data_IF_920526981758
#
_entry.id   IF_920526981758
#
_cell.length_a   1.000
_cell.length_b   1.000
_cell.length_c   1.000
_cell.angle_alpha   90.00
_cell.angle_beta   90.00
_cell.angle_gamma   90.00
#
_symmetry.space_group_name_H-M   'P 1'
#
loop_
_entity.id
_entity.type
_entity.pdbx_description
1 polymer ?
#
# COMPACT_ATOMS: atom_id res chain seq x y z
N UNK A 1 29.72 12.92 -10.46
CA UNK A 1 28.59 11.89 -10.11
C UNK A 1 27.41 12.05 -8.84
N UNK A 2 26.25 13.04 -8.87
CA UNK A 2 25.78 13.06 -7.73
C UNK A 2 24.96 12.07 -7.78
N UNK A 3 24.81 11.36 -6.74
CA UNK A 3 24.17 10.04 -6.20
C UNK A 3 23.02 10.96 -5.86
N UNK A 4 22.01 11.27 -6.45
CA UNK A 4 21.11 11.65 -5.77
C UNK A 4 20.21 10.64 -4.79
N UNK A 5 19.83 10.83 -4.02
CA UNK A 5 19.25 9.47 -3.04
C UNK A 5 17.90 10.27 -3.03
N UNK A 6 17.13 9.49 -3.72
CA UNK A 6 15.65 9.66 -3.71
C UNK A 6 15.05 9.37 -2.61
N UNK A 7 14.18 10.16 -2.04
CA UNK A 7 13.31 9.93 -0.95
C UNK A 7 11.98 8.71 -0.94
N UNK A 8 12.07 8.07 0.24
CA UNK A 8 11.81 6.80 -0.09
C UNK A 8 9.94 7.11 0.48
N UNK A 9 9.21 6.24 -0.65
CA UNK A 9 7.47 6.42 -0.14
C UNK A 9 7.04 5.10 -0.01
N UNK A 10 6.79 4.95 1.41
CA UNK A 10 5.84 3.44 1.59
C UNK A 10 4.11 3.56 1.51
N UNK A 11 3.94 2.75 0.50
CA UNK A 11 2.50 2.67 0.06
C UNK A 11 1.56 1.07 0.58
N UNK A 12 0.96 1.40 1.57
CA UNK A 12 -0.09 0.42 1.99
C UNK A 12 -1.48 0.51 0.63
N UNK A 13 -1.40 -0.70 -0.06
CA UNK A 13 -2.59 -0.97 -0.37
C UNK A 13 -3.00 -2.08 -0.24
N UNK A 14 -4.85 -2.55 -0.63
CA UNK A 14 -5.05 -3.82 -0.78
C UNK A 14 -4.77 -5.01 -1.86
N UNK A 15 -4.61 -4.37 -2.81
CA UNK A 15 -4.24 -5.13 -4.15
C UNK A 15 -3.74 -3.94 -5.25
N UNK A 16 -2.36 -4.76 -5.63
CA UNK A 16 -1.92 -4.10 -6.97
C UNK A 16 -1.63 -5.26 -7.63
N UNK A 17 -0.55 -4.79 -8.88
CA UNK A 17 -0.33 -5.63 -10.03
C UNK A 17 0.47 -6.82 -9.76
N UNK A 18 0.26 -8.21 -10.18
CA UNK A 18 -0.75 -7.93 -11.24
C UNK A 18 -2.26 -8.54 -11.00
N UNK A 19 -2.38 -8.51 -9.77
CA UNK A 19 -3.98 -8.00 -9.57
C UNK A 19 -4.77 -6.72 -10.04
N UNK A 20 -5.45 -7.06 -10.94
CA UNK A 20 -6.13 -6.08 -11.86
C UNK A 20 -7.85 -6.00 -11.35
N UNK A 21 -8.52 -6.99 -10.64
CA UNK A 21 -9.93 -6.81 -10.39
C UNK A 21 -10.60 -5.66 -9.70
N UNK A 22 -9.57 -4.93 -8.93
CA UNK A 22 -9.68 -3.77 -8.42
C UNK A 22 -10.21 -2.59 -9.05
N UNK A 23 -9.50 -2.94 -10.08
CA UNK A 23 -9.30 -1.40 -11.42
C UNK A 23 -8.92 0.14 -10.82
N UNK A 24 -9.34 0.84 -10.80
CA UNK A 24 -9.01 2.17 -10.92
C UNK A 24 -7.82 2.73 -9.52
N UNK A 25 -8.09 1.80 -7.79
CA UNK A 25 -7.20 2.38 -6.86
C UNK A 25 -5.77 1.94 -7.76
N UNK A 26 -5.63 0.37 -8.30
CA UNK A 26 -4.21 -0.04 -8.63
C UNK A 26 -3.54 0.86 -10.11
N UNK A 27 -5.01 1.09 -10.92
CA UNK A 27 -4.23 1.86 -12.00
C UNK A 27 -3.34 2.87 -11.58
N UNK A 28 -4.04 4.01 -10.41
CA UNK A 28 -3.87 5.47 -10.03
C UNK A 28 -3.01 5.25 -9.33
N UNK A 29 -2.34 4.22 -8.82
CA UNK A 29 -1.28 3.93 -7.52
C UNK A 29 0.05 3.69 -8.67
N UNK A 30 -0.11 3.05 -9.33
CA UNK A 30 0.78 2.51 -11.01
C UNK A 30 1.17 4.05 -11.28
N UNK A 31 -0.05 4.67 -12.15
CA UNK A 31 0.42 5.71 -12.41
C UNK A 31 1.45 6.88 -11.51
N UNK A 32 0.91 6.64 -10.32
CA UNK A 32 1.73 7.83 -9.55
C UNK A 32 2.92 7.46 -9.54
N UNK A 33 3.29 6.02 -8.91
CA UNK A 33 4.63 5.54 -9.18
C UNK A 33 5.62 5.45 -9.76
N UNK A 34 4.78 5.46 -11.43
CA UNK A 34 5.39 5.72 -12.51
C UNK A 34 6.01 7.39 -13.02
N UNK A 35 4.73 7.86 -12.60
CA UNK A 35 5.07 9.89 -12.62
C UNK A 35 6.13 10.12 -11.79
N UNK A 36 6.24 9.60 -10.87
CA UNK A 36 7.31 10.08 -9.83
C UNK A 36 8.59 9.74 -9.66
N UNK A 37 8.72 9.05 -10.74
CA UNK A 37 10.03 7.67 -10.55
C UNK A 37 11.61 8.31 -10.58
N UNK A 38 11.39 10.06 -10.72
CA UNK A 38 12.81 10.68 -10.87
C UNK A 38 13.25 11.10 -9.98
N UNK A 39 12.28 11.08 -8.40
CA UNK A 39 12.30 11.66 -7.58
C UNK A 39 12.51 10.85 -5.92
N UNK A 40 11.69 10.18 -6.16
CA UNK A 40 10.93 8.94 -5.24
C UNK A 40 11.35 7.44 -5.42
N UNK A 41 11.72 6.94 -4.84
CA UNK A 41 11.70 5.26 -4.59
C UNK A 41 10.42 5.12 -3.52
N UNK A 42 9.81 4.29 -4.06
CA UNK A 42 8.75 3.44 -3.31
C UNK A 42 9.12 1.66 -3.38
N UNK A 43 8.48 1.69 -1.57
CA UNK A 43 7.89 0.36 -1.27
C UNK A 43 6.18 0.19 -1.14
N UNK A 44 6.21 -0.87 -1.52
CA UNK A 44 4.11 -1.10 -1.75
C UNK A 44 4.29 -2.87 -1.14
N UNK A 45 3.28 -2.14 0.11
CA UNK A 45 3.14 -3.19 0.61
C UNK A 45 1.90 -3.76 0.13
N UNK A 46 0.95 -4.95 -0.39
CA UNK A 46 -0.30 -5.05 -0.69
C UNK A 46 -0.35 -6.80 -0.29
N UNK A 47 -1.60 -7.44 -0.72
CA UNK A 47 -2.14 -8.59 -0.69
C UNK A 47 -1.52 -9.39 -1.73
N UNK A 48 -1.25 -10.65 -1.36
CA UNK A 48 -0.86 -12.14 -1.97
C UNK A 48 -1.81 -12.48 -2.95
N UNK A 49 -3.17 -11.81 -3.59
CA UNK A 49 -4.72 -12.32 -4.10
C UNK A 49 -5.15 -11.24 -4.75
N UNK A 50 -6.20 -11.29 -5.56
CA UNK A 50 -6.70 -10.35 -6.01
C UNK A 50 -8.02 -10.47 -5.31
N UNK A 51 -8.67 -9.28 -5.56
CA UNK A 51 -10.65 -8.87 -5.05
C UNK A 51 -11.30 -10.16 -5.38
N UNK A 52 -12.26 -10.00 -3.98
CA UNK A 52 -13.12 -11.36 -4.32
C UNK A 52 -12.36 -12.90 -4.38
N UNK A 53 -10.93 -12.93 -4.64
CA UNK A 53 -9.87 -14.48 -4.61
C UNK A 53 -9.73 -14.90 -3.76
N UNK A 54 -9.95 -16.05 -3.77
CA UNK A 54 -9.84 -16.61 -2.70
C UNK A 54 -8.00 -17.83 -2.83
N UNK A 55 -7.90 -17.47 -3.63
CA UNK A 55 -6.81 -18.12 -4.75
C UNK A 55 -5.40 -16.86 -4.37
N UNK A 56 -4.27 -17.22 -4.22
CA UNK A 56 -2.61 -16.29 -4.43
C UNK A 56 -2.50 -16.24 -5.89
N UNK A 57 -1.59 -14.70 -5.71
CA UNK A 57 -1.23 -14.51 -7.43
C UNK A 57 -0.71 -15.58 -8.07
N UNK A 58 -0.35 -15.72 -9.25
CA UNK A 58 0.36 -16.87 -9.62
C UNK A 58 1.75 -16.19 -10.13
N UNK A 59 2.82 -16.95 -10.16
CA UNK A 59 3.90 -16.68 -10.09
C UNK A 59 4.94 -15.44 -8.89
N UNK A 60 4.26 -15.39 -8.20
CA UNK A 60 4.69 -14.04 -6.93
C UNK A 60 4.81 -15.12 -6.24
N UNK A 61 6.18 -14.81 -5.28
CA UNK A 61 6.68 -15.24 -3.96
C UNK A 61 6.16 -14.19 -2.80
N UNK A 62 5.33 -14.84 -2.28
CA UNK A 62 4.80 -13.74 -0.68
C UNK A 62 5.87 -13.89 0.17
N UNK A 63 5.82 -12.96 1.06
CA UNK A 63 6.42 -12.70 2.14
C UNK A 63 7.90 -11.65 1.69
N UNK A 64 7.87 -11.54 0.81
CA UNK A 64 9.16 -11.17 0.17
C UNK A 64 9.60 -9.66 -0.28
N UNK A 65 10.21 -9.19 -0.33
CA UNK A 65 10.23 -7.73 -1.32
C UNK A 65 10.97 -8.42 -2.99
N UNK A 66 10.44 -7.68 -3.72
CA UNK A 66 10.42 -8.27 -4.93
C UNK A 66 10.56 -6.70 -5.99
N UNK A 67 11.76 -6.77 -6.18
CA UNK A 67 11.82 -5.55 -7.67
C UNK A 67 10.41 -5.46 -8.37
N UNK A 68 9.87 -4.45 -8.53
CA UNK A 68 8.64 -4.01 -9.95
C UNK A 68 9.25 -3.30 -11.06
N UNK A 69 10.14 -2.30 -10.50
CA UNK A 69 10.64 -1.07 -11.43
C UNK A 69 12.06 -0.93 -11.00
N UNK A 70 12.69 -0.12 -12.15
CA UNK A 70 13.98 0.51 -11.42
C UNK A 70 13.78 1.39 -10.17
N UNK A 71 12.64 2.07 -9.48
CA UNK A 71 12.26 3.05 -8.71
C UNK A 71 10.91 2.56 -7.66
N UNK A 72 10.95 0.80 -7.88
CA UNK A 72 9.45 0.53 -7.09
C UNK A 72 10.03 -0.92 -7.06
N UNK A 73 9.66 -1.11 -4.98
CA UNK A 73 9.95 -2.62 -4.95
C UNK A 73 8.66 -2.84 -4.10
N UNK A 74 7.95 -4.31 -4.33
CA UNK A 74 6.73 -4.65 -3.79
C UNK A 74 6.89 -5.95 -2.72
N UNK A 75 5.91 -6.30 -1.54
CA UNK A 75 5.69 -7.34 -0.66
C UNK A 75 4.52 -7.89 -1.28
N UNK A 76 4.05 -8.97 -1.17
CA UNK A 76 3.31 -9.38 -1.24
C UNK A 76 2.41 -10.18 -0.22
N UNK A 77 1.95 -9.79 0.87
CA UNK A 77 1.72 -10.94 2.20
C UNK A 77 0.45 -11.52 1.72
N UNK A 78 1.20 -12.83 1.81
CA UNK A 78 -0.05 -13.72 2.77
C UNK A 78 -1.07 -13.61 3.66
N UNK A 79 -2.46 -14.07 4.19
CA UNK A 79 -2.88 -13.93 4.44
C UNK A 79 -2.47 -14.27 6.00
N UNK A 80 -1.92 -14.93 6.29
CA UNK A 80 -1.17 -15.45 7.58
C UNK A 80 -0.45 -14.60 8.14
N UNK A 81 0.46 -13.69 6.90
CA UNK A 81 1.78 -12.98 7.28
C UNK A 81 1.04 -10.88 7.92
N UNK A 82 -0.81 -11.05 7.57
CA UNK A 82 -1.48 -10.14 7.44
C UNK A 82 -1.50 -9.04 8.95
N UNK A 83 -0.25 -9.25 9.91
CA UNK A 83 -0.46 -9.57 11.48
C UNK A 83 0.00 -8.06 11.47
N UNK A 84 -0.19 -7.47 13.17
CA UNK A 84 0.81 -6.25 13.45
C UNK A 84 2.24 -6.32 13.47
N UNK A 85 3.08 -7.57 13.87
CA UNK A 85 4.47 -7.87 13.43
C UNK A 85 4.78 -7.69 12.63
N UNK A 86 4.08 -8.04 11.16
CA UNK A 86 5.08 -8.12 10.04
C UNK A 86 4.47 -6.38 10.04
N UNK A 87 3.81 -5.48 10.04
CA UNK A 87 3.48 -4.50 9.56
C UNK A 87 4.83 -3.53 10.17
N UNK A 88 4.55 -3.41 11.68
CA UNK A 88 5.97 -3.21 12.59
C UNK A 88 6.89 -3.35 11.79
N UNK A 89 7.44 -4.42 11.73
CA UNK A 89 8.88 -4.92 10.57
C UNK A 89 9.11 -3.95 9.40
N UNK A 90 7.79 -3.82 8.68
CA UNK A 90 7.61 -2.70 7.26
C UNK A 90 8.31 -1.82 7.54
N UNK A 91 7.71 -0.85 8.43
CA UNK A 91 7.76 0.64 8.89
C UNK A 91 9.01 0.70 9.54
N UNK A 92 9.54 -0.01 9.86
CA UNK A 92 11.32 -0.43 10.52
C UNK A 92 12.08 -0.21 8.99
N UNK A 93 11.56 -0.95 8.22
CA UNK A 93 12.98 -1.40 7.47
C UNK A 93 13.79 0.14 6.78
N UNK A 94 13.71 0.50 6.59
CA UNK A 94 13.89 2.08 6.59
C UNK A 94 12.92 3.45 7.22
N UNK A 95 13.79 4.74 6.81
CA UNK A 95 13.12 6.12 7.28
C UNK A 95 12.56 6.51 5.76
N UNK A 96 11.25 6.52 6.12
CA UNK A 96 10.36 7.08 5.32
C UNK A 96 9.82 8.67 4.69
N UNK A 97 10.32 9.14 3.78
CA UNK A 97 9.83 10.43 4.14
C UNK A 97 8.39 10.55 3.89
N UNK A 98 7.24 9.58 3.31
CA UNK A 98 5.97 9.65 3.48
C UNK A 98 5.46 8.39 3.53
N UNK A 99 4.31 8.10 4.00
CA UNK A 99 3.94 6.89 4.50
C UNK A 99 2.49 6.90 3.67
N UNK A 100 2.32 6.00 2.60
CA UNK A 100 0.58 6.91 1.63
C UNK A 100 -0.08 5.15 2.44
N UNK A 101 -1.26 5.85 2.74
CA UNK A 101 -2.17 4.83 2.71
C UNK A 101 -3.89 4.84 1.71
N UNK A 102 -4.02 3.56 1.00
CA UNK A 102 -4.97 3.86 -0.35
C UNK A 102 -6.42 3.87 -0.02
N UNK A 103 -6.33 3.53 1.30
CA UNK A 103 -7.46 3.17 1.40
C UNK A 103 -8.36 3.76 2.82
N UNK A 104 -9.61 4.26 3.04
CA UNK A 104 -10.41 4.76 4.63
C UNK A 104 -10.41 3.45 5.14
N UNK A 105 -11.34 2.44 4.30
CA UNK A 105 -12.26 1.65 5.11
C UNK A 105 -11.18 0.11 4.90
N UNK A 106 -9.97 -0.06 4.54
CA UNK A 106 -9.05 -1.25 5.04
C UNK A 106 -8.46 -1.22 6.25
N UNK A 107 -9.06 -1.97 7.06
CA UNK A 107 -8.37 -2.30 8.20
C UNK A 107 -7.01 -2.81 8.21
N UNK A 108 -6.54 -3.43 7.54
CA UNK A 108 -5.11 -4.43 7.06
C UNK A 108 -4.26 -3.71 6.53
N UNK A 109 -4.91 -3.09 5.21
CA UNK A 109 -3.96 -2.28 4.79
C UNK A 109 -3.75 -0.89 4.72
N UNK A 110 -4.45 -0.32 5.38
CA UNK A 110 -4.77 1.13 6.08
C UNK A 110 -4.68 1.50 7.65
N UNK A 111 -6.09 1.31 8.37
CA UNK A 111 -6.15 1.51 9.25
C UNK A 111 -5.11 1.11 10.21
N UNK A 112 -5.17 -0.22 10.38
CA UNK A 112 -3.90 -1.24 11.18
C UNK A 112 -2.26 -0.62 10.57
N UNK A 113 -2.12 -0.17 9.96
CA UNK A 113 0.04 0.63 9.44
C UNK A 113 -0.62 1.29 10.18
N UNK A 114 -2.07 2.34 9.60
CA UNK A 114 -1.75 4.01 10.10
C UNK A 114 -1.52 3.66 12.01
N UNK A 115 -2.44 3.07 12.35
CA UNK A 115 -2.22 3.30 13.99
C UNK A 115 -0.74 2.87 14.72
N UNK A 116 -0.30 1.90 13.33
CA UNK A 116 1.16 1.46 14.04
C UNK A 116 2.27 2.52 13.88
N UNK A 117 2.46 3.50 12.63
CA UNK A 117 2.87 3.80 11.91
C UNK A 117 2.75 5.39 12.84
N UNK A 118 1.68 6.08 13.16
CA UNK A 118 1.19 6.81 14.12
C UNK A 118 2.13 6.61 15.87
N UNK A 119 1.57 5.49 16.39
CA UNK A 119 2.41 5.20 17.48
C UNK A 119 4.10 5.05 17.61
N UNK A 120 4.42 4.40 16.34
CA UNK A 120 6.52 4.51 16.42
C UNK A 120 6.32 5.98 16.35
N UNK A 121 5.58 7.35 15.97
CA UNK A 121 6.75 8.49 15.72
C UNK A 121 7.89 8.77 14.75
N UNK A 122 7.17 7.86 13.76
CA UNK A 122 8.65 7.73 12.78
C UNK A 122 9.40 9.05 12.29
N UNK A 123 8.54 10.28 11.93
CA UNK A 123 9.09 11.11 11.66
C UNK A 123 8.70 11.80 10.29
N UNK A 124 7.88 10.46 9.78
CA UNK A 124 7.36 10.25 8.22
C UNK A 124 6.13 10.64 7.95
N UNK A 125 5.59 11.75 6.97
CA UNK A 125 4.72 12.60 6.88
C UNK A 125 3.34 11.00 6.42
N UNK A 126 2.18 11.15 7.29
CA UNK A 126 0.92 9.98 7.11
C UNK A 126 0.31 10.26 6.18
N UNK A 127 0.03 10.13 4.87
CA UNK A 127 -1.31 10.88 3.96
C UNK A 127 -2.07 9.18 3.61
N UNK A 128 -3.14 9.24 4.07
CA UNK A 128 -4.33 8.96 3.88
C UNK A 128 -5.18 9.45 2.78
N UNK A 129 -5.12 8.54 1.67
CA UNK A 129 -6.16 8.89 0.76
C UNK A 129 -7.48 8.11 0.70
N UNK A 130 -8.92 8.76 0.98
CA UNK A 130 -10.38 8.54 1.19
C UNK A 130 -10.66 7.38 -0.30
N UNK A 131 -10.46 7.96 -1.41
CA UNK A 131 -10.63 7.70 -2.80
C UNK A 131 -12.03 7.52 -3.18
N UNK A 132 -13.05 9.35 -2.95
CA UNK A 132 -14.09 9.28 -3.08
C UNK A 132 -15.12 8.31 -1.91
N UNK A 133 -14.28 7.88 -0.82
CA UNK A 133 -15.34 6.91 -0.10
C UNK A 133 -15.61 7.73 0.82
N UNK A 134 -15.47 9.34 1.40
CA UNK A 134 -16.52 10.43 1.88
C UNK A 134 -17.57 11.33 0.98
N UNK A 135 -17.44 10.52 -0.27
CA UNK A 135 -18.50 11.40 -0.85
C UNK A 135 -19.60 11.01 -0.73
N UNK A 136 -21.15 11.92 -0.57
CA UNK A 136 -22.10 11.35 -0.28
C UNK A 136 -23.05 10.49 -0.59
N UNK A 137 -22.84 9.96 -1.96
CA UNK A 137 -23.11 8.81 -2.74
C UNK A 137 -22.48 7.65 -1.60
N UNK A 138 -21.33 7.50 -1.75
CA UNK A 138 -20.80 6.32 -0.70
C UNK A 138 -21.21 6.33 0.62
N UNK A 139 -21.21 7.53 0.98
CA UNK A 139 -21.63 7.15 2.38
C UNK A 139 -23.34 6.99 2.75
N UNK A 140 -24.02 6.59 1.86
CA UNK A 140 -25.00 6.98 1.30
C UNK A 140 -25.67 5.04 1.25
N UNK A 141 -24.75 4.65 0.46
CA UNK A 141 -24.66 3.07 -0.02
C UNK A 141 -24.05 2.24 1.15
N UNK A 142 -23.42 2.64 2.32
CA UNK A 142 -23.04 2.26 3.27
C UNK A 142 -23.95 1.60 4.34
N UNK A 143 -25.32 3.09 4.35
CA UNK A 143 -26.05 3.32 5.43
C UNK A 143 -27.26 2.09 5.00
N UNK A 144 -27.13 1.46 4.03
CA UNK A 144 -28.61 0.69 3.37
C UNK A 144 -27.78 -0.46 3.36
N UNK A 145 -26.73 -0.89 3.60
CA UNK A 145 -26.12 -2.65 4.14
C UNK A 145 -26.89 -3.01 5.45
N UNK A 146 -27.47 -2.54 6.27
CA UNK A 146 -27.35 -3.06 7.61
C UNK A 146 -28.62 -4.20 7.94
#
# INVERSE_FOLDING_TARGET
MESTHKKKILIFIDWYRPAYLAGGPIQSVFNMVNALEKDYFFYICTSNSDIGSGNELVGITPNKWLKSSSNSEVIYLSAENRTKKTFLSILKIQEFESIYFNSLFSFKFSLLPLFLAKNLNTGSKLILAPRGMLGSGSLKLKKTKK
#
